data_IF_910290462954
#
_entry.id   IF_910290462954
#
_cell.length_a   1.000
_cell.length_b   1.000
_cell.length_c   1.000
_cell.angle_alpha   90.00
_cell.angle_beta   90.00
_cell.angle_gamma   90.00
#
_symmetry.space_group_name_H-M   'P 1'
#
loop_
_entity.id
_entity.type
_entity.pdbx_description
1 polymer ?
#
# COMPACT_ATOMS: atom_id res chain seq x y z
N UNK A 1 13.01 -2.66 -1.34
CA UNK A 1 12.10 -2.26 -1.42
C UNK A 1 11.45 -3.66 -2.38
N UNK A 2 10.71 -5.00 -1.55
CA UNK A 2 9.73 -5.72 -2.19
C UNK A 2 9.12 -6.92 -1.74
N UNK A 3 8.26 -8.14 -2.07
CA UNK A 3 7.50 -8.40 -1.46
C UNK A 3 8.14 -8.81 -0.07
N UNK A 4 7.03 -8.78 1.03
CA UNK A 4 7.30 -8.81 2.46
C UNK A 4 8.20 -7.67 3.21
N UNK A 5 8.27 -6.60 2.02
CA UNK A 5 8.80 -5.07 2.95
C UNK A 5 7.63 -4.58 3.86
N UNK A 6 7.82 -3.92 5.03
CA UNK A 6 6.54 -3.51 5.79
C UNK A 6 6.36 -2.09 5.20
N UNK A 7 5.10 -1.86 5.42
CA UNK A 7 4.85 -0.08 5.00
C UNK A 7 3.76 0.44 6.18
N UNK A 8 3.30 1.92 6.05
CA UNK A 8 2.49 1.96 6.75
C UNK A 8 0.93 3.19 5.89
N UNK A 9 0.08 2.50 5.89
CA UNK A 9 -0.97 3.35 4.94
C UNK A 9 -1.68 4.40 5.90
N UNK A 10 -2.17 5.89 4.89
CA UNK A 10 -3.39 6.44 5.80
C UNK A 10 -3.99 6.69 4.51
N UNK A 11 -5.07 6.99 5.06
CA UNK A 11 -6.60 6.49 4.07
C UNK A 11 -6.91 8.10 4.56
N UNK A 12 -7.37 8.94 3.48
CA UNK A 12 -7.85 10.31 4.18
C UNK A 12 -9.33 10.23 4.92
N UNK A 13 -9.69 9.35 4.89
CA UNK A 13 -11.46 9.03 5.53
C UNK A 13 -10.74 8.61 6.51
N UNK A 14 -10.16 8.13 7.14
CA UNK A 14 -10.11 7.18 8.23
C UNK A 14 -8.92 7.62 9.13
N UNK A 15 -9.22 7.88 10.30
CA UNK A 15 -8.21 8.14 11.26
C UNK A 15 -7.13 7.28 11.58
N UNK A 16 -5.39 7.61 11.36
CA UNK A 16 -4.27 6.86 11.85
C UNK A 16 -3.93 6.12 10.89
N UNK A 17 -2.95 5.19 10.96
CA UNK A 17 -1.63 4.79 10.20
C UNK A 17 -2.37 3.50 10.34
N UNK A 18 -2.35 2.42 9.11
CA UNK A 18 -2.69 1.44 8.71
C UNK A 18 -1.48 0.20 8.67
N UNK A 19 -0.98 -0.67 9.74
CA UNK A 19 0.33 -1.52 9.00
C UNK A 19 0.04 -2.45 7.63
N UNK A 20 0.78 -2.50 6.50
CA UNK A 20 0.23 -2.59 5.47
C UNK A 20 1.91 -3.65 5.15
N UNK A 21 1.54 -4.83 4.36
CA UNK A 21 2.62 -5.96 3.74
C UNK A 21 2.51 -6.13 2.69
N UNK A 22 3.71 -5.38 1.85
CA UNK A 22 4.01 -5.61 0.23
C UNK A 22 3.46 -7.04 0.01
N UNK A 23 2.63 -7.28 -0.57
CA UNK A 23 2.74 -8.81 -1.22
C UNK A 23 2.97 -9.02 -2.48
N UNK A 24 2.96 -7.68 -3.27
CA UNK A 24 3.52 -8.30 -5.14
C UNK A 24 3.78 -7.03 -5.84
N UNK A 25 4.64 -6.91 -6.45
CA UNK A 25 4.81 -5.77 -7.16
C UNK A 25 4.92 -6.14 -8.75
N UNK A 26 4.57 -5.48 -9.45
CA UNK A 26 3.62 -5.51 -11.38
C UNK A 26 5.06 -6.08 -11.78
N UNK A 27 5.19 -7.03 -12.57
CA UNK A 27 6.70 -6.93 -13.53
C UNK A 27 6.82 -5.96 -14.46
N UNK A 28 6.17 -5.24 -15.23
CA UNK A 28 6.08 -4.31 -15.99
C UNK A 28 5.70 -3.08 -15.40
N UNK A 29 6.07 -1.60 -16.37
CA UNK A 29 5.37 -0.79 -15.81
C UNK A 29 3.99 -0.23 -16.23
N UNK A 30 2.97 0.59 -16.05
CA UNK A 30 2.11 0.15 -16.40
C UNK A 30 1.90 1.84 -17.80
N UNK A 31 1.75 1.42 -18.72
CA UNK A 31 2.47 2.36 -20.27
C UNK A 31 1.35 3.28 -20.17
N UNK A 32 -0.08 3.10 -19.22
CA UNK A 32 -1.20 4.57 -19.16
C UNK A 32 -0.47 6.21 -18.09
N UNK A 33 -0.26 5.27 -16.88
CA UNK A 33 0.08 6.15 -16.14
C UNK A 33 1.36 6.15 -15.98
N UNK A 34 2.31 5.31 -16.40
CA UNK A 34 4.16 5.12 -16.41
C UNK A 34 3.87 4.85 -14.54
N UNK A 35 3.54 3.91 -13.89
CA UNK A 35 4.05 4.05 -12.72
C UNK A 35 3.86 2.68 -12.85
N UNK A 36 5.02 1.77 -11.91
CA UNK A 36 4.89 0.35 -11.17
C UNK A 36 3.94 0.25 -10.15
N UNK A 37 3.30 -0.46 -10.28
CA UNK A 37 2.11 -1.14 -9.52
C UNK A 37 2.16 -2.35 -8.26
N UNK A 38 2.42 -1.24 -7.23
CA UNK A 38 2.64 -2.33 -5.77
C UNK A 38 1.38 -2.61 -5.54
N UNK A 39 1.04 -4.01 -4.75
CA UNK A 39 0.10 -4.69 -3.84
C UNK A 39 0.56 -4.62 -3.01
N UNK A 40 -0.13 -3.98 -1.60
CA UNK A 40 -0.18 -4.51 -0.33
C UNK A 40 -1.29 -5.20 0.46
N UNK A 41 -0.93 -6.10 1.21
CA UNK A 41 -2.14 -6.92 1.98
C UNK A 41 -2.02 -5.49 3.66
N UNK A 42 -3.49 -5.71 3.71
CA UNK A 42 -3.98 -4.71 5.37
C UNK A 42 -4.06 -6.46 5.97
N UNK A 43 -3.54 -6.68 7.04
CA UNK A 43 -3.60 -7.08 8.29
C UNK A 43 -4.65 -6.83 9.09
N UNK A 44 -4.57 -5.84 9.77
CA UNK A 44 -5.55 -5.67 10.79
C UNK A 44 -6.27 -4.40 10.45
N UNK A 45 -7.32 -3.80 10.00
CA UNK A 45 -8.03 -2.94 10.05
C UNK A 45 -8.83 -2.55 11.01
N UNK A 46 -8.39 -1.90 11.96
CA UNK A 46 -9.94 -1.60 12.84
C UNK A 46 -11.06 -0.46 12.53
N UNK A 47 -11.30 0.12 11.22
CA UNK A 47 -11.72 0.73 10.70
C UNK A 47 -12.61 0.20 9.09
N UNK A 48 -13.36 -0.09 8.93
CA UNK A 48 -13.94 0.11 7.54
C UNK A 48 -13.45 0.44 6.42
N UNK A 49 -12.30 -0.34 5.58
CA UNK A 49 -12.19 0.29 3.79
C UNK A 49 -12.79 0.37 3.34
N UNK A 50 -13.17 0.85 2.36
CA UNK A 50 -14.03 0.62 1.32
C UNK A 50 -13.43 0.63 0.03
N UNK A 51 -13.83 0.02 -1.16
CA UNK A 51 -12.75 0.12 -2.76
C UNK A 51 -13.03 1.23 -2.86
N UNK A 52 -11.64 2.21 -3.71
CA UNK A 52 -11.96 3.31 -4.07
C UNK A 52 -11.16 4.64 -3.28
N UNK A 53 -11.59 4.43 -1.64
CA UNK A 53 -10.39 4.93 -1.02
C UNK A 53 -9.12 5.82 -1.37
N UNK A 54 -9.06 6.74 -1.29
CA UNK A 54 -7.70 7.31 -1.71
C UNK A 54 -6.81 7.35 -0.46
N UNK A 55 -5.33 7.64 -0.14
CA UNK A 55 -4.51 7.87 0.57
C UNK A 55 -3.04 8.02 0.06
N UNK A 56 -2.07 7.14 0.92
CA UNK A 56 -0.82 7.65 0.34
C UNK A 56 -0.31 6.17 1.29
N UNK A 57 0.76 5.42 1.25
CA UNK A 57 1.59 4.32 1.47
C UNK A 57 3.14 4.85 1.92
N UNK A 58 3.65 4.93 2.90
CA UNK A 58 4.50 5.26 3.09
C UNK A 58 5.74 3.71 3.45
N UNK A 59 6.63 3.25 2.57
CA UNK A 59 7.37 1.80 2.61
C UNK A 59 8.39 1.63 3.27
N UNK A 60 8.75 1.43 4.20
CA UNK A 60 9.73 1.12 5.08
C UNK A 60 11.08 0.68 4.03
N UNK A 61 12.23 1.49 4.37
CA UNK A 61 13.33 0.80 3.56
C UNK A 61 14.25 -0.25 4.08
N UNK A 62 14.15 -1.25 4.07
CA UNK A 62 14.96 -2.28 4.69
C UNK A 62 15.96 -2.19 3.99
N UNK A 63 17.36 -1.66 5.14
CA UNK A 63 18.42 -1.44 5.05
C UNK A 63 19.59 -2.90 4.25
#
# INVERSE_FOLDING_TARGET
MGPGSAGRLRIDAVPGEIPVTVSSLAPSIDPVSRTLRVKATIDDATAPILPGMSGFVVLERSQ
#
